data_IF_216190719408
#
_entry.id   IF_216190719408
#
_cell.length_a   1.000
_cell.length_b   1.000
_cell.length_c   1.000
_cell.angle_alpha   90.00
_cell.angle_beta   90.00
_cell.angle_gamma   90.00
#
_symmetry.space_group_name_H-M   'P 1'
#
loop_
_entity.id
_entity.type
_entity.pdbx_description
1 polymer ?
#
# COMPACT_ATOMS: atom_id res chain seq x y z
N UNK A 1 -0.83 -9.78 -46.05
CA UNK A 1 0.44 -10.43 -45.56
C UNK A 1 0.88 -9.23 -44.23
N UNK A 2 0.64 -8.49 -44.53
CA UNK A 2 1.33 -7.21 -43.58
C UNK A 2 0.37 -8.08 -42.42
N UNK A 3 -1.07 -7.64 -42.29
CA UNK A 3 -1.95 -7.47 -41.10
C UNK A 3 -1.21 -8.78 -40.47
N UNK A 4 -1.41 -9.93 -40.85
CA UNK A 4 -0.74 -10.96 -39.98
C UNK A 4 0.35 -11.07 -38.95
N UNK A 5 1.36 -10.65 -39.32
CA UNK A 5 2.46 -10.13 -38.88
C UNK A 5 2.15 -8.88 -37.23
N UNK A 6 1.28 -8.44 -37.13
CA UNK A 6 1.08 -7.31 -36.66
C UNK A 6 0.37 -8.00 -35.35
N UNK A 7 -0.87 -8.92 -35.45
CA UNK A 7 -2.43 -9.58 -34.41
C UNK A 7 -1.45 -9.71 -33.32
N UNK A 8 -0.19 -10.62 -33.13
CA UNK A 8 0.25 -11.27 -32.31
C UNK A 8 0.91 -9.92 -31.37
N UNK A 9 1.66 -9.08 -32.00
CA UNK A 9 2.37 -7.58 -31.09
C UNK A 9 0.46 -7.07 -30.42
N UNK A 10 -0.40 -6.88 -31.79
CA UNK A 10 -1.70 -6.06 -30.72
C UNK A 10 -2.08 -6.87 -29.66
N UNK A 11 -2.10 -8.03 -29.88
CA UNK A 11 -2.54 -8.86 -28.74
C UNK A 11 -1.65 -8.60 -27.55
N UNK A 12 -0.72 -8.64 -27.75
CA UNK A 12 0.02 -8.98 -26.89
C UNK A 12 0.33 -6.97 -25.61
N UNK A 13 0.38 -6.00 -26.91
CA UNK A 13 0.16 -4.95 -26.28
C UNK A 13 -0.97 -5.11 -25.59
N UNK A 14 -2.38 -5.24 -25.98
CA UNK A 14 -3.54 -5.36 -25.55
C UNK A 14 -3.42 -5.92 -23.63
N UNK A 15 -3.04 -7.10 -23.49
CA UNK A 15 -3.09 -7.90 -22.84
C UNK A 15 -1.74 -6.88 -21.35
N UNK A 16 -1.26 -6.33 -22.20
CA UNK A 16 0.21 -5.88 -21.45
C UNK A 16 -0.32 -4.54 -20.19
N UNK A 17 -1.17 -3.84 -21.34
CA UNK A 17 -2.27 -2.75 -21.06
C UNK A 17 -3.06 -2.97 -20.06
N UNK A 18 -4.44 -3.83 -20.35
CA UNK A 18 -5.09 -4.70 -19.39
C UNK A 18 -4.71 -4.78 -18.20
N UNK A 19 -3.23 -5.27 -18.05
CA UNK A 19 -2.66 -6.06 -16.91
C UNK A 19 -2.41 -4.83 -16.04
N UNK A 20 -1.77 -3.50 -16.68
CA UNK A 20 -1.14 -2.94 -16.07
C UNK A 20 -2.37 -1.96 -15.43
N UNK A 21 -3.48 -1.73 -16.09
CA UNK A 21 -4.72 -1.01 -15.86
C UNK A 21 -5.24 -1.82 -14.37
N UNK A 22 -5.39 -3.18 -14.17
CA UNK A 22 -5.29 -4.14 -13.08
C UNK A 22 -5.00 -3.75 -11.98
N UNK A 23 -3.64 -3.40 -12.15
CA UNK A 23 -2.16 -3.57 -11.31
C UNK A 23 -3.06 -1.82 -10.58
N UNK A 24 -3.61 -0.97 -11.37
CA UNK A 24 -3.42 0.31 -10.69
C UNK A 24 -4.80 0.09 -10.07
N UNK A 25 -6.21 0.06 -10.76
CA UNK A 25 -6.78 -0.20 -9.85
C UNK A 25 -6.90 -0.83 -8.66
N UNK A 26 -6.09 -1.94 -8.50
CA UNK A 26 -5.49 -2.75 -7.30
C UNK A 26 -4.94 -2.02 -6.22
N UNK A 27 -4.03 -0.94 -7.03
CA UNK A 27 -3.14 -0.18 -6.06
C UNK A 27 -4.01 1.07 -5.63
N UNK A 28 -4.58 1.51 -6.14
CA UNK A 28 -5.70 2.68 -6.16
C UNK A 28 -6.67 2.13 -4.29
N UNK A 29 -7.17 1.41 -4.93
CA UNK A 29 -7.96 0.55 -4.00
C UNK A 29 -6.91 0.44 -2.48
N UNK A 30 -6.27 -0.34 -2.76
CA UNK A 30 -4.78 -0.08 -1.11
C UNK A 30 -4.65 1.13 -0.61
N UNK A 31 -4.53 1.87 -1.29
CA UNK A 31 -4.47 3.56 -1.16
C UNK A 31 -5.37 4.51 -0.52
N UNK A 32 -7.03 4.36 -1.22
CA UNK A 32 -8.17 4.48 -0.45
C UNK A 32 -8.69 3.65 0.72
N UNK A 33 -7.36 2.35 1.20
CA UNK A 33 -7.49 1.94 2.23
C UNK A 33 -6.84 2.57 3.47
N UNK A 34 -5.99 2.77 2.99
CA UNK A 34 -5.06 3.59 3.90
C UNK A 34 -5.57 4.69 4.28
N UNK A 35 -6.34 5.69 3.37
CA UNK A 35 -6.61 7.05 3.21
C UNK A 35 -7.57 7.09 4.44
N UNK A 36 -8.86 6.37 4.20
CA UNK A 36 -9.99 5.32 5.05
C UNK A 36 -9.45 4.72 6.89
N UNK A 37 -7.90 4.46 6.85
CA UNK A 37 -7.58 3.96 8.28
C UNK A 37 -7.05 5.26 8.74
N UNK A 38 -6.24 6.28 8.00
CA UNK A 38 -6.09 7.83 8.57
C UNK A 38 -7.46 8.61 8.92
N UNK A 39 -7.83 8.56 8.35
CA UNK A 39 -9.77 9.16 8.62
C UNK A 39 -10.60 8.03 9.59
N UNK A 40 -9.97 7.26 10.10
CA UNK A 40 -10.85 6.38 11.40
C UNK A 40 -10.09 7.15 12.61
N UNK A 41 -8.89 7.64 12.55
CA UNK A 41 -8.23 8.30 13.64
C UNK A 41 -8.27 9.70 13.88
N UNK A 42 -8.48 10.04 15.24
CA UNK A 42 -8.95 10.94 15.27
C UNK A 42 -7.98 12.03 14.92
N UNK A 43 -8.74 13.60 14.27
CA UNK A 43 -7.93 14.41 13.97
C UNK A 43 -6.48 14.86 14.79
N UNK A 44 -6.76 14.59 16.10
CA UNK A 44 -6.04 15.12 17.18
C UNK A 44 -4.58 14.00 17.05
N UNK A 45 -5.39 12.67 16.81
CA UNK A 45 -4.13 11.66 16.98
C UNK A 45 -3.71 11.34 15.10
N UNK A 46 -4.26 12.00 14.14
CA UNK A 46 -3.40 12.40 12.99
C UNK A 46 -2.04 12.57 12.58
N UNK A 47 -1.24 11.51 12.49
CA UNK A 47 0.07 12.05 12.33
C UNK A 47 0.35 12.62 10.55
N UNK A 48 -0.81 12.37 9.64
CA UNK A 48 -0.47 12.54 8.01
C UNK A 48 -2.01 13.16 7.73
N UNK A 49 -2.02 13.92 7.17
CA UNK A 49 -3.45 14.29 5.96
C UNK A 49 -3.48 13.22 4.82
N UNK A 50 -5.12 12.60 5.70
CA UNK A 50 -5.16 11.28 4.61
C UNK A 50 -5.39 11.50 3.15
N UNK A 51 -5.49 12.01 2.73
CA UNK A 51 -5.06 12.61 0.84
C UNK A 51 -3.54 12.73 0.43
N UNK A 52 -2.29 12.68 1.52
CA UNK A 52 -1.06 12.55 0.98
C UNK A 52 -0.90 11.29 0.90
N UNK A 53 -1.70 10.16 1.19
CA UNK A 53 -1.49 8.91 0.82
C UNK A 53 -1.24 8.75 -1.14
N UNK A 54 -2.03 9.64 -1.59
CA UNK A 54 -1.89 9.64 -3.10
C UNK A 54 -0.71 10.05 -3.82
N UNK A 55 0.39 10.42 -2.56
CA UNK A 55 1.91 10.51 -3.28
C UNK A 55 2.30 9.25 -3.40
N UNK A 56 2.19 8.55 -2.60
CA UNK A 56 2.37 7.08 -3.39
C UNK A 56 2.25 6.85 -5.04
N UNK A 57 1.46 7.29 -5.77
CA UNK A 57 1.30 7.44 -7.17
C UNK A 57 2.22 7.85 -7.58
N UNK A 58 3.35 8.36 -7.60
CA UNK A 58 4.44 9.26 -8.27
C UNK A 58 5.78 8.46 -7.72
N UNK A 59 5.92 7.70 -8.71
CA UNK A 59 6.82 6.76 -8.74
C UNK A 59 8.10 6.63 -8.37
N UNK A 60 9.04 7.65 -8.51
CA UNK A 60 10.09 7.84 -7.67
C UNK A 60 10.19 8.26 -6.11
N UNK A 61 9.28 8.97 -6.15
CA UNK A 61 8.67 9.77 -4.62
C UNK A 61 8.37 9.02 -3.65
N UNK A 62 7.45 7.73 -4.25
CA UNK A 62 7.03 6.89 -3.42
C UNK A 62 8.20 5.57 -2.63
N UNK A 63 9.22 5.56 -3.22
CA UNK A 63 10.18 5.26 -2.55
C UNK A 63 10.17 5.78 -1.30
N UNK A 64 10.60 6.64 -0.89
CA UNK A 64 10.67 7.65 0.07
C UNK A 64 9.48 7.71 1.23
N UNK A 65 8.72 7.88 0.22
CA UNK A 65 7.26 8.13 0.97
C UNK A 65 6.48 7.53 1.16
N UNK A 66 6.58 6.18 0.89
CA UNK A 66 6.18 4.84 1.04
C UNK A 66 7.04 4.52 3.16
N UNK A 67 7.59 4.67 3.34
CA UNK A 67 8.54 4.46 4.59
C UNK A 67 7.92 6.00 5.43
N UNK A 68 7.51 6.71 5.16
CA UNK A 68 7.10 7.90 5.76
C UNK A 68 5.38 7.60 5.94
N UNK A 69 4.84 7.39 5.13
CA UNK A 69 3.47 7.20 5.25
C UNK A 69 3.21 5.67 6.39
N UNK A 70 3.62 4.90 6.01
CA UNK A 70 4.18 3.43 7.12
C UNK A 70 4.69 3.70 8.18
N UNK A 71 5.27 4.46 8.64
CA UNK A 71 5.83 5.56 10.17
C UNK A 71 4.40 6.08 10.46
N UNK A 72 3.83 7.05 9.67
CA UNK A 72 3.13 8.05 10.32
C UNK A 72 1.50 6.68 10.80
N UNK A 73 1.40 6.16 9.39
CA UNK A 73 0.27 5.30 9.82
C UNK A 73 0.57 4.84 11.22
N UNK A 74 1.42 3.71 11.76
CA UNK A 74 1.84 3.20 12.80
C UNK A 74 1.84 4.38 14.30
N UNK A 75 2.39 5.56 13.90
CA UNK A 75 1.86 6.23 15.27
C UNK A 75 0.93 6.72 15.67
N UNK A 76 -0.05 7.01 14.41
CA UNK A 76 -1.12 7.38 14.12
C UNK A 76 -2.49 6.13 14.74
N UNK A 77 -2.09 4.95 14.64
CA UNK A 77 -2.84 3.89 15.26
C UNK A 77 -2.62 4.02 16.74
N UNK A 78 -1.27 3.56 16.81
CA UNK A 78 -0.79 3.86 18.48
C UNK A 78 -1.25 4.62 19.05
N UNK A 79 -1.51 6.31 19.08
CA UNK A 79 -1.83 7.33 19.87
C UNK A 79 -3.52 6.96 19.78
N UNK A 80 -3.93 6.74 18.85
CA UNK A 80 -5.53 6.47 18.56
C UNK A 80 -5.78 5.27 19.91
N UNK A 81 -5.12 4.04 19.94
CA UNK A 81 -5.40 2.97 20.54
C UNK A 81 -5.28 3.41 21.93
N UNK A 82 -4.68 3.64 22.42
CA UNK A 82 -4.04 4.51 23.90
C UNK A 82 -4.98 5.22 24.21
N UNK A 83 -5.52 6.31 22.97
CA UNK A 83 -6.62 6.79 23.64
C UNK A 83 -7.74 7.02 23.93
N UNK A 84 -8.31 5.32 23.44
CA UNK A 84 -9.23 4.29 23.06
C UNK A 84 -9.40 3.57 24.50
N UNK A 85 -8.51 3.46 25.21
CA UNK A 85 -7.51 2.35 25.78
C UNK A 85 -8.10 0.55 25.11
N UNK A 86 -7.59 0.54 23.92
CA UNK A 86 -7.71 -0.39 23.02
C UNK A 86 -6.43 -1.19 23.02
N UNK A 87 -6.45 -2.49 23.23
CA UNK A 87 -4.89 -3.12 22.92
C UNK A 87 -4.32 -2.98 21.30
N UNK A 88 -3.26 -2.65 21.00
CA UNK A 88 -2.79 -3.00 19.74
C UNK A 88 -1.71 -3.73 20.05
N UNK A 89 -1.21 -4.13 18.56
CA UNK A 89 -0.09 -4.61 18.82
C UNK A 89 1.24 -3.78 17.64
N UNK A 90 2.13 -4.27 16.80
CA UNK A 90 3.18 -3.57 16.21
C UNK A 90 2.56 -2.16 14.72
N UNK A 91 0.91 -2.72 14.74
CA UNK A 91 0.12 -2.31 13.80
C UNK A 91 0.57 -1.98 12.12
N UNK A 92 1.30 -3.77 12.29
CA UNK A 92 2.11 -3.84 10.98
C UNK A 92 2.93 -3.13 10.73
N UNK A 93 3.89 -2.57 11.25
CA UNK A 93 5.20 -1.71 11.14
C UNK A 93 5.89 -2.32 10.44
N UNK A 94 6.49 -3.54 10.90
CA UNK A 94 7.52 -4.24 10.81
C UNK A 94 7.53 -4.96 9.70
N UNK A 95 5.90 -5.53 9.24
CA UNK A 95 5.47 -6.16 7.83
C UNK A 95 5.97 -5.01 6.81
N UNK A 96 4.99 -3.24 7.06
CA UNK A 96 5.06 -2.43 5.88
C UNK A 96 6.68 -1.97 5.78
N UNK A 97 7.22 -1.99 7.20
CA UNK A 97 8.97 -1.80 6.80
C UNK A 97 9.92 -2.57 5.92
N UNK A 98 9.20 -4.06 5.61
CA UNK A 98 9.83 -5.26 5.13
C UNK A 98 9.46 -5.08 3.41
N UNK A 99 8.33 -4.97 3.50
CA UNK A 99 7.27 -4.27 2.01
C UNK A 99 8.07 -2.80 1.69
N UNK A 100 8.25 -2.18 2.17
CA UNK A 100 9.07 -0.81 1.14
C UNK A 100 10.90 -1.22 1.21
N UNK A 101 11.26 -1.60 1.88
CA UNK A 101 12.74 -2.46 2.25
C UNK A 101 12.73 -3.18 0.42
N UNK A 102 11.82 -4.20 0.70
CA UNK A 102 11.50 -5.29 -0.41
C UNK A 102 11.56 -3.92 -2.36
N UNK A 103 10.44 -3.41 -1.65
CA UNK A 103 10.02 -2.59 -3.06
C UNK A 103 11.49 -1.91 -3.85
N UNK A 104 12.03 -1.23 -2.42
CA UNK A 104 13.29 -0.21 -3.01
C UNK A 104 14.59 -1.36 -3.60
N UNK A 105 14.83 -2.99 -2.87
CA UNK A 105 15.27 -3.24 -3.19
C UNK A 105 14.77 -4.13 -5.06
N UNK A 106 13.89 -3.97 -5.14
CA UNK A 106 12.98 -4.47 -6.56
C UNK A 106 13.54 -3.45 -7.55
N UNK A 107 14.39 -2.16 -7.58
CA UNK A 107 14.47 -1.48 -8.28
C UNK A 107 15.69 -2.09 -8.89
N UNK A 108 16.63 -3.20 -8.79
CA UNK A 108 17.35 -3.91 -9.55
C UNK A 108 17.03 -4.91 -10.00
N UNK A 109 16.85 -4.85 -11.40
CA UNK A 109 16.36 -6.09 -12.27
C UNK A 109 16.42 -7.19 -11.51
N UNK A 110 17.53 -7.59 -11.79
CA UNK A 110 18.26 -9.39 -11.00
C UNK A 110 17.55 -9.26 -9.82
N UNK A 111 17.78 -8.39 -8.64
CA UNK A 111 16.62 -8.55 -7.27
C UNK A 111 15.45 -8.80 -7.52
N UNK A 112 14.86 -7.80 -8.50
CA UNK A 112 13.23 -7.97 -8.51
C UNK A 112 12.67 -9.34 -8.72
N UNK A 113 13.51 -9.96 -9.58
CA UNK A 113 12.99 -11.58 -9.51
C UNK A 113 12.82 -12.40 -8.03
N UNK A 114 13.48 -11.70 -7.59
CA UNK A 114 13.56 -12.93 -6.05
C UNK A 114 12.48 -12.06 -5.03
N UNK A 115 12.96 -10.89 -5.00
CA UNK A 115 12.04 -10.15 -3.89
C UNK A 115 10.49 -9.71 -4.43
N UNK A 116 10.14 -10.00 -5.54
CA UNK A 116 9.05 -9.76 -6.13
C UNK A 116 7.84 -10.58 -5.35
N UNK A 117 8.18 -11.90 -5.50
CA UNK A 117 6.88 -12.73 -4.33
C UNK A 117 7.13 -11.95 -2.98
N UNK A 118 7.67 -12.17 -1.94
CA UNK A 118 7.88 -12.05 -0.84
C UNK A 118 7.30 -10.31 -0.59
N UNK A 119 7.61 -9.34 -1.45
CA UNK A 119 7.35 -8.40 -1.71
C UNK A 119 5.89 -7.92 -1.87
N UNK A 120 5.26 -9.02 -2.81
CA UNK A 120 3.72 -9.44 -2.67
C UNK A 120 2.93 -9.48 -1.48
N UNK A 121 3.75 -10.78 -0.66
CA UNK A 121 3.00 -11.36 0.16
C UNK A 121 2.76 -10.03 1.30
N UNK A 122 4.21 -9.71 1.73
CA UNK A 122 4.02 -8.76 2.78
C UNK A 122 2.86 -7.42 2.62
N UNK A 123 2.91 -6.67 1.22
CA UNK A 123 2.23 -5.88 0.64
C UNK A 123 0.47 -6.19 1.03
N UNK A 124 0.21 -7.89 0.53
CA UNK A 124 -0.97 -8.29 0.90
C UNK A 124 -1.31 -8.25 2.51
N UNK A 125 -0.45 -8.39 3.14
CA UNK A 125 -0.13 -8.86 4.68
C UNK A 125 -0.24 -7.57 5.71
N UNK A 126 0.36 -6.45 4.73
CA UNK A 126 0.13 -5.02 5.32
C UNK A 126 -1.50 -4.60 4.92
N UNK A 127 -1.76 -4.83 4.18
CA UNK A 127 -3.36 -4.36 3.36
C UNK A 127 -4.21 -5.26 4.34
N UNK A 128 -4.39 -6.53 4.42
CA UNK A 128 -5.03 -6.65 5.31
C UNK A 128 -5.21 -6.36 6.95
N UNK A 129 -4.01 -6.25 7.41
CA UNK A 129 -3.90 -5.79 8.55
C UNK A 129 -4.24 -4.06 8.79
N UNK A 130 -4.08 -3.45 7.98
CA UNK A 130 -4.97 -2.16 7.68
C UNK A 130 -6.12 -2.10 7.75
N UNK A 131 -6.95 -2.81 6.61
CA UNK A 131 -8.65 -3.08 6.97
C UNK A 131 -8.80 -3.40 8.25
N UNK A 132 -8.20 -4.71 8.91
CA UNK A 132 -8.57 -4.58 9.90
C UNK A 132 -8.58 -3.51 11.24
N UNK A 133 -7.73 -3.28 11.38
CA UNK A 133 -7.22 -1.86 12.08
C UNK A 133 -8.66 -1.05 11.64
N UNK A 134 -8.76 -0.67 10.58
CA UNK A 134 -10.08 0.52 10.55
C UNK A 134 -11.37 -0.31 10.67
N UNK A 135 -11.64 -1.49 10.75
CA UNK A 135 -12.36 -2.37 11.60
C UNK A 135 -12.83 -2.22 12.93
N UNK A 136 -11.58 -2.24 13.47
CA UNK A 136 -11.51 -2.29 15.20
C UNK A 136 -11.59 -0.97 15.37
N UNK A 137 -11.49 0.16 14.64
CA UNK A 137 -11.65 2.21 15.23
C UNK A 137 -12.89 1.78 14.83
N UNK A 138 -13.35 1.63 13.90
CA UNK A 138 -14.81 1.83 12.90
C UNK A 138 -15.83 1.26 14.24
N UNK A 139 -15.44 -0.42 14.89
CA UNK A 139 -16.47 -0.56 15.81
C UNK A 139 -16.50 -0.39 17.17
N UNK A 140 -14.90 0.34 17.28
CA UNK A 140 -14.88 1.06 19.21
C UNK A 140 -15.72 2.31 18.91
N UNK A 141 -16.07 3.16 17.61
CA UNK A 141 -16.93 4.25 17.63
C UNK A 141 -18.35 4.27 17.03
N UNK A 142 -18.81 3.62 17.52
CA UNK A 142 -20.01 2.64 17.62
C UNK A 142 -20.59 2.44 18.82
#
# INVERSE_FOLDING_TARGET
IIMHDYLPLCLFTGWAIGFWIILLVVFILYLITLMNVFNAVSPANRKLEPGLVFLLLVPIFNLIWNFIVIGKLRDSLQAEYAARDLQGDGFGYGVGLAMSILFACGIIPVISLLVGIPALLCWIIFWVKMAGYRKTLAAAAA
#
